data_IF_947433421710
#
_entry.id   IF_947433421710
#
_cell.length_a   1.000
_cell.length_b   1.000
_cell.length_c   1.000
_cell.angle_alpha   90.00
_cell.angle_beta   90.00
_cell.angle_gamma   90.00
#
_symmetry.space_group_name_H-M   'P 1'
#
loop_
_entity.id
_entity.type
_entity.pdbx_description
1 polymer ?
#
# COMPACT_ATOMS: atom_id res chain seq x y z
N UNK A 1 5.44 -24.11 3.92
CA UNK A 1 4.66 -23.47 2.40
C UNK A 1 4.63 -22.18 2.21
N UNK A 2 4.13 -21.69 3.28
CA UNK A 2 4.06 -20.30 3.56
C UNK A 2 5.20 -19.21 3.90
N UNK A 3 6.45 -19.78 4.14
CA UNK A 3 7.27 -19.28 4.05
C UNK A 3 7.91 -19.35 2.69
N UNK A 4 7.68 -20.44 2.19
CA UNK A 4 8.16 -20.27 0.79
C UNK A 4 7.08 -19.83 -0.39
N UNK A 5 6.08 -18.89 -0.16
CA UNK A 5 5.01 -18.43 -1.04
C UNK A 5 6.06 -16.41 -0.68
N UNK A 6 6.80 -16.17 0.39
CA UNK A 6 7.54 -15.40 0.40
C UNK A 6 9.09 -15.25 0.00
N UNK A 7 9.71 -16.42 0.11
CA UNK A 7 10.40 -16.75 -0.61
C UNK A 7 10.45 -17.15 -2.08
N UNK A 8 9.23 -17.46 -2.79
CA UNK A 8 8.85 -17.47 -3.91
C UNK A 8 8.94 -16.23 -4.61
N UNK A 9 7.76 -14.95 -3.88
CA UNK A 9 8.11 -13.78 -4.58
C UNK A 9 9.35 -13.11 -4.27
N UNK A 10 10.28 -13.37 -3.64
CA UNK A 10 11.98 -13.17 -3.20
C UNK A 10 12.42 -13.75 -4.47
N UNK A 11 12.04 -15.15 -5.24
CA UNK A 11 13.27 -15.78 -5.98
C UNK A 11 11.78 -15.16 -7.67
N UNK A 12 11.18 -14.83 -7.55
CA UNK A 12 10.76 -14.29 -9.08
C UNK A 12 11.31 -13.19 -9.03
N UNK A 13 11.26 -12.12 -8.42
CA UNK A 13 11.95 -11.07 -8.22
C UNK A 13 13.80 -11.22 -8.46
N UNK A 14 14.35 -12.49 -7.67
CA UNK A 14 15.49 -12.65 -8.21
C UNK A 14 16.01 -13.04 -9.74
N UNK A 15 15.15 -13.72 -10.47
CA UNK A 15 15.36 -13.72 -12.07
C UNK A 15 15.19 -12.00 -12.24
N UNK A 16 15.30 -10.71 -11.52
CA UNK A 16 15.55 -9.50 -12.74
C UNK A 16 16.53 -8.85 -11.80
N UNK A 17 17.23 -9.29 -11.08
CA UNK A 17 18.68 -9.58 -9.97
C UNK A 17 19.97 -9.76 -10.96
N UNK A 18 19.73 -10.42 -11.98
CA UNK A 18 20.98 -11.08 -12.81
C UNK A 18 21.37 -9.94 -13.78
N UNK A 19 20.81 -8.51 -13.88
CA UNK A 19 20.99 -7.58 -14.59
C UNK A 19 21.01 -6.55 -13.49
N UNK A 20 21.36 -6.56 -11.88
CA UNK A 20 21.72 -5.10 -11.66
C UNK A 20 23.45 -5.43 -10.72
N UNK A 21 24.37 -5.64 -12.04
CA UNK A 21 25.57 -5.94 -12.01
C UNK A 21 26.75 -5.40 -11.39
N UNK A 22 26.18 -4.29 -9.96
CA UNK A 22 27.26 -3.63 -9.27
C UNK A 22 27.00 -4.01 -7.60
N UNK A 23 26.39 -4.89 -7.21
CA UNK A 23 26.13 -5.46 -5.92
C UNK A 23 27.11 -6.90 -5.79
N UNK A 24 26.39 -7.42 -6.53
CA UNK A 24 26.95 -8.90 -6.99
C UNK A 24 28.58 -9.10 -6.98
N UNK A 25 29.36 -8.40 -7.51
CA UNK A 25 30.25 -7.99 -7.92
C UNK A 25 31.81 -7.95 -7.51
N UNK A 26 31.31 -7.35 -6.18
CA UNK A 26 31.92 -7.16 -4.73
C UNK A 26 31.65 -8.67 -4.15
N UNK A 27 30.40 -8.78 -3.73
CA UNK A 27 30.05 -10.29 -3.02
C UNK A 27 30.57 -11.57 -3.69
N UNK A 28 30.44 -11.49 -5.10
CA UNK A 28 30.88 -12.78 -5.77
C UNK A 28 32.98 -12.04 -6.08
N UNK A 29 33.44 -11.36 -6.10
CA UNK A 29 35.19 -11.25 -6.02
C UNK A 29 35.41 -11.29 -4.52
N UNK A 30 34.40 -10.93 -3.27
CA UNK A 30 34.98 -11.72 -1.73
C UNK A 30 34.49 -13.29 -2.02
N UNK A 31 33.81 -13.20 -2.65
CA UNK A 31 33.78 -15.10 -2.29
C UNK A 31 34.59 -16.13 -3.34
N UNK A 32 35.35 -15.46 -4.37
CA UNK A 32 36.04 -15.99 -5.12
C UNK A 32 37.34 -15.70 -4.53
N UNK A 33 37.88 -14.59 -3.91
CA UNK A 33 38.67 -14.00 -3.03
C UNK A 33 39.00 -15.47 -1.96
N UNK A 34 37.78 -15.36 -1.08
CA UNK A 34 37.77 -16.31 0.11
C UNK A 34 38.09 -17.34 -0.79
N UNK A 35 37.29 -18.27 -1.50
CA UNK A 35 37.29 -19.45 -2.26
C UNK A 35 39.05 -20.01 -3.13
N UNK A 36 39.59 -19.19 -3.24
CA UNK A 36 41.21 -19.21 -4.11
C UNK A 36 41.98 -19.12 -2.98
N UNK A 37 41.53 -18.81 -1.67
CA UNK A 37 42.22 -18.95 -0.33
C UNK A 37 42.32 -20.16 0.58
N UNK A 38 41.05 -21.10 0.02
CA UNK A 38 41.19 -22.09 0.98
C UNK A 38 42.05 -23.21 0.01
N UNK A 39 42.26 -22.70 -0.73
CA UNK A 39 43.01 -24.68 -1.18
C UNK A 39 44.63 -23.91 -0.98
N UNK A 40 45.24 -23.10 -0.27
CA UNK A 40 46.77 -22.75 -0.09
C UNK A 40 47.26 -22.70 1.43
N UNK A 41 47.43 -23.65 1.96
CA UNK A 41 48.11 -23.54 3.30
C UNK A 41 49.27 -22.69 3.64
N UNK A 42 49.31 -21.54 3.81
CA UNK A 42 50.42 -20.42 4.10
C UNK A 42 49.57 -19.52 5.14
N UNK A 43 50.43 -19.10 6.09
CA UNK A 43 49.89 -18.17 7.45
C UNK A 43 49.46 -16.76 6.72
N UNK A 44 48.56 -16.84 7.05
CA UNK A 44 47.79 -15.41 6.26
C UNK A 44 47.79 -14.14 7.10
N UNK A 45 48.85 -13.41 6.27
CA UNK A 45 48.80 -12.06 6.46
C UNK A 45 47.64 -11.38 6.12
N UNK A 46 46.51 -11.20 7.09
CA UNK A 46 45.27 -10.81 7.29
C UNK A 46 45.57 -8.97 6.69
N UNK A 47 45.03 -8.75 5.99
CA UNK A 47 45.17 -6.96 5.74
C UNK A 47 44.30 -6.47 6.87
N UNK A 48 44.91 -5.61 7.77
CA UNK A 48 43.73 -4.61 8.72
C UNK A 48 42.92 -4.26 8.39
N UNK A 49 42.83 -3.54 7.21
CA UNK A 49 41.55 -3.00 6.66
C UNK A 49 40.31 -4.19 6.42
N UNK A 50 40.84 -5.32 6.13
CA UNK A 50 39.91 -6.25 6.08
C UNK A 50 39.27 -6.96 6.87
N UNK A 51 39.40 -7.20 8.12
CA UNK A 51 38.51 -7.24 9.40
C UNK A 51 37.12 -6.47 9.45
N UNK A 52 37.39 -4.80 9.24
CA UNK A 52 36.60 -3.65 9.90
C UNK A 52 35.52 -4.12 8.57
N UNK A 53 35.36 -4.45 7.72
CA UNK A 53 34.97 -4.91 6.17
C UNK A 53 34.07 -6.14 6.58
N UNK A 54 34.59 -7.01 6.69
CA UNK A 54 33.88 -8.19 7.32
C UNK A 54 32.99 -8.76 8.40
N UNK A 55 33.46 -7.65 9.65
CA UNK A 55 32.85 -7.67 10.29
C UNK A 55 31.43 -6.69 10.21
N UNK A 56 31.48 -5.82 9.94
CA UNK A 56 30.54 -5.11 9.02
C UNK A 56 29.45 -5.93 8.13
N UNK A 57 30.10 -6.82 7.05
CA UNK A 57 29.28 -7.20 6.56
C UNK A 57 28.14 -8.09 7.17
N UNK A 58 29.31 -9.01 8.12
CA UNK A 58 28.25 -10.47 9.24
C UNK A 58 27.44 -9.38 10.24
N UNK A 59 28.02 -8.18 10.79
CA UNK A 59 26.57 -7.29 11.35
C UNK A 59 25.34 -6.86 10.39
N UNK A 60 25.87 -6.54 8.63
CA UNK A 60 24.56 -6.07 8.13
C UNK A 60 23.67 -7.53 7.99
N UNK A 61 24.29 -8.71 7.67
CA UNK A 61 24.04 -9.87 7.38
C UNK A 61 22.65 -10.39 8.66
N UNK A 62 23.18 -9.74 9.58
CA UNK A 62 22.41 -10.82 10.82
C UNK A 62 21.33 -9.47 11.44
N UNK A 63 21.57 -8.51 11.15
CA UNK A 63 20.36 -7.31 10.92
C UNK A 63 19.32 -7.59 10.04
N UNK A 64 19.74 -8.12 8.94
CA UNK A 64 18.82 -7.93 7.78
C UNK A 64 17.53 -9.56 7.91
N UNK A 65 18.79 -10.87 8.67
CA UNK A 65 18.16 -11.69 9.32
C UNK A 65 17.11 -11.47 10.28
N UNK A 66 17.58 -10.93 11.43
CA UNK A 66 16.79 -10.49 12.38
C UNK A 66 15.56 -9.67 12.48
N UNK A 67 15.71 -8.60 11.08
CA UNK A 67 14.46 -7.84 10.77
C UNK A 67 13.72 -8.86 10.23
N UNK A 68 14.40 -9.93 9.28
CA UNK A 68 13.16 -10.86 8.69
C UNK A 68 12.59 -11.97 9.15
N UNK A 69 13.30 -12.12 10.42
CA UNK A 69 12.92 -13.44 11.45
C UNK A 69 11.22 -12.23 12.23
N UNK A 70 11.90 -11.00 12.19
CA UNK A 70 10.64 -10.32 13.08
C UNK A 70 9.46 -9.93 12.69
N UNK A 71 9.73 -9.57 11.39
CA UNK A 71 8.61 -9.72 10.46
C UNK A 71 7.37 -10.95 10.27
N UNK A 72 8.58 -11.98 9.84
CA UNK A 72 8.13 -13.41 9.62
C UNK A 72 7.39 -13.70 11.20
N UNK A 73 7.30 -13.51 12.27
CA UNK A 73 7.24 -14.12 13.59
C UNK A 73 5.73 -13.36 13.67
N UNK A 74 5.85 -12.12 13.09
CA UNK A 74 4.87 -10.50 13.39
C UNK A 74 3.66 -11.33 12.54
N UNK A 75 3.99 -11.66 11.50
CA UNK A 75 3.15 -12.36 10.51
C UNK A 75 2.71 -13.71 10.81
N UNK A 76 3.44 -14.53 11.74
CA UNK A 76 2.39 -15.25 12.00
C UNK A 76 1.85 -16.07 13.31
N UNK A 77 1.99 -14.91 14.04
CA UNK A 77 0.79 -14.48 14.89
C UNK A 77 -0.01 -13.96 15.08
N UNK A 78 0.18 -12.54 14.31
CA UNK A 78 -1.12 -11.84 13.67
C UNK A 78 -1.55 -12.49 12.85
N UNK A 79 -1.79 -12.78 11.90
CA UNK A 79 -2.47 -13.04 10.30
C UNK A 79 -3.56 -14.09 10.67
N UNK A 80 -3.02 -15.52 11.52
CA UNK A 80 -3.88 -16.46 12.11
C UNK A 80 -4.76 -16.14 12.77
N UNK A 81 -4.30 -15.28 13.78
CA UNK A 81 -5.35 -14.59 15.21
C UNK A 81 -6.14 -13.86 14.72
N UNK A 82 -5.80 -12.86 13.60
CA UNK A 82 -7.27 -12.18 12.73
C UNK A 82 -7.78 -13.06 11.84
N UNK A 83 -7.73 -13.45 11.65
CA UNK A 83 -8.67 -14.91 11.06
C UNK A 83 -9.54 -15.59 12.10
N UNK A 84 -8.91 -16.30 13.30
CA UNK A 84 -9.90 -17.11 13.93
C UNK A 84 -10.75 -16.06 14.72
N UNK A 85 -10.20 -14.63 15.02
CA UNK A 85 -11.31 -13.77 15.08
C UNK A 85 -12.25 -13.38 14.15
N UNK A 86 -12.31 -13.17 13.32
CA UNK A 86 -13.07 -13.06 12.45
C UNK A 86 -13.89 -14.07 12.35
N UNK A 87 -13.70 -15.42 12.22
CA UNK A 87 -14.58 -16.63 12.50
C UNK A 87 -15.11 -16.92 13.43
N UNK A 88 -14.55 -16.32 14.59
CA UNK A 88 -15.40 -16.76 16.05
C UNK A 88 -16.34 -15.61 16.08
N UNK A 89 -15.99 -14.17 15.32
CA UNK A 89 -17.40 -13.54 15.14
C UNK A 89 -18.43 -13.15 14.28
N UNK A 90 -18.16 -13.90 13.13
CA UNK A 90 -18.80 -14.58 11.89
C UNK A 90 -20.31 -14.68 12.40
N UNK A 91 -21.00 -15.30 12.82
CA UNK A 91 -22.12 -15.36 13.35
C UNK A 91 -22.48 -13.41 13.63
N UNK A 92 -22.47 -12.96 13.94
CA UNK A 92 -22.62 -11.54 14.34
C UNK A 92 -22.73 -10.89 13.19
N UNK A 93 -22.02 -11.09 11.97
CA UNK A 93 -22.47 -10.77 10.69
C UNK A 93 -23.94 -11.17 10.29
N UNK A 94 -24.27 -11.69 10.71
CA UNK A 94 -25.49 -12.41 10.19
C UNK A 94 -26.80 -11.65 11.10
N UNK A 95 -26.38 -11.77 12.66
CA UNK A 95 -27.36 -10.87 13.31
C UNK A 95 -27.49 -9.31 13.56
N UNK A 96 -25.67 -8.90 13.83
CA UNK A 96 -25.65 -7.29 13.77
C UNK A 96 -24.39 -6.89 12.76
N UNK A 97 -25.31 -7.03 11.77
CA UNK A 97 -24.06 -6.47 11.05
C UNK A 97 -23.16 -5.11 10.94
N UNK A 98 -24.15 -4.02 11.23
CA UNK A 98 -23.16 -2.87 11.52
C UNK A 98 -22.43 -3.33 12.72
N UNK A 99 -22.63 -4.09 13.63
CA UNK A 99 -21.63 -4.07 14.83
C UNK A 99 -20.86 -4.58 14.42
N UNK A 100 -20.57 -5.98 13.80
CA UNK A 100 -19.54 -7.16 13.16
C UNK A 100 -18.96 -6.15 12.56
N UNK A 101 -19.63 -5.45 11.64
CA UNK A 101 -18.26 -4.17 10.38
C UNK A 101 -17.62 -3.22 11.36
N UNK A 102 -17.84 -2.70 12.21
CA UNK A 102 -17.87 -1.79 13.24
C UNK A 102 -16.37 -2.29 14.15
N UNK A 103 -16.19 -4.21 14.30
CA UNK A 103 -15.50 -4.75 15.04
C UNK A 103 -14.27 -4.84 14.30
N UNK A 104 -14.58 -5.48 13.13
CA UNK A 104 -14.05 -6.35 11.76
C UNK A 104 -12.88 -4.75 11.66
N UNK A 105 -13.27 -3.64 11.30
CA UNK A 105 -12.88 -2.32 11.43
C UNK A 105 -11.44 -2.29 12.10
N UNK A 106 -12.07 -1.67 13.55
CA UNK A 106 -10.87 -1.68 14.67
C UNK A 106 -9.80 -3.08 14.75
N UNK A 107 -10.27 -4.39 13.98
CA UNK A 107 -9.22 -5.37 14.13
C UNK A 107 -8.47 -5.31 12.70
N UNK A 108 -9.32 -4.97 11.52
CA UNK A 108 -8.27 -4.42 10.66
C UNK A 108 -7.18 -3.47 10.64
N UNK A 109 -7.87 -2.41 11.34
CA UNK A 109 -6.33 -1.09 11.62
C UNK A 109 -5.72 -1.90 13.00
N UNK A 110 -5.94 -2.44 13.71
CA UNK A 110 -5.04 -3.18 14.63
C UNK A 110 -4.24 -4.17 13.93
N UNK A 111 -4.57 -4.81 13.04
CA UNK A 111 -3.52 -5.64 12.14
C UNK A 111 -2.52 -4.66 10.88
N UNK A 112 -3.40 -3.56 10.40
CA UNK A 112 -2.55 -2.69 9.95
C UNK A 112 -1.45 -1.99 10.37
N UNK A 113 -2.19 -1.35 11.76
CA UNK A 113 -0.69 -1.07 12.55
C UNK A 113 0.46 -1.73 12.74
N UNK A 114 0.12 -2.86 12.61
CA UNK A 114 1.24 -4.36 12.75
C UNK A 114 2.46 -4.09 11.35
N UNK A 115 1.69 -3.70 10.56
CA UNK A 115 2.01 -3.75 8.79
C UNK A 115 2.78 -2.05 8.73
N UNK A 116 2.71 -1.19 9.74
CA UNK A 116 3.44 0.01 10.03
C UNK A 116 4.31 -0.38 10.41
N UNK A 117 4.74 -1.15 11.52
CA UNK A 117 6.20 -1.01 12.23
C UNK A 117 6.72 -1.87 11.55
N UNK A 118 7.01 -2.20 10.45
CA UNK A 118 7.33 -2.94 9.44
C UNK A 118 8.76 -1.49 8.63
N UNK A 119 7.76 -0.42 8.56
CA UNK A 119 8.60 0.69 7.36
C UNK A 119 9.11 1.77 8.98
N UNK A 120 8.35 1.72 9.92
CA UNK A 120 9.17 2.28 10.89
C UNK A 120 10.13 1.85 11.33
N UNK A 121 10.05 0.48 12.19
CA UNK A 121 11.36 -0.20 13.27
C UNK A 121 12.22 -0.35 12.01
N UNK A 122 12.18 -0.24 10.56
CA UNK A 122 13.31 0.06 9.12
C UNK A 122 13.83 0.86 9.48
N UNK A 123 13.64 2.15 10.00
CA UNK A 123 14.15 3.82 9.57
C UNK A 123 13.87 4.18 8.18
N UNK A 124 12.27 3.93 8.03
CA UNK A 124 11.89 4.53 6.56
C UNK A 124 10.41 5.44 6.74
N UNK A 125 11.03 6.44 7.65
CA UNK A 125 10.13 7.32 8.35
C UNK A 125 9.03 8.18 6.90
N UNK A 126 8.35 8.98 6.98
CA UNK A 126 7.23 9.48 5.90
C UNK A 126 7.14 10.99 6.58
N UNK A 127 7.34 11.91 5.64
CA UNK A 127 6.75 13.40 5.98
C UNK A 127 5.90 13.60 4.69
N UNK A 128 4.45 13.86 5.16
CA UNK A 128 3.64 14.83 5.05
C UNK A 128 3.52 16.11 4.41
N UNK A 129 3.05 16.88 3.29
CA UNK A 129 3.24 18.02 2.81
C UNK A 129 2.00 18.50 2.36
N UNK A 130 1.82 19.22 1.61
CA UNK A 130 1.05 20.26 0.83
C UNK A 130 -0.61 20.32 1.11
N UNK A 131 -1.50 20.00 0.59
CA UNK A 131 -3.10 20.60 1.17
C UNK A 131 -3.11 19.99 2.35
N UNK A 132 -4.11 20.94 3.64
CA UNK A 132 -4.48 20.19 4.77
C UNK A 132 -5.33 19.02 4.49
N UNK A 133 -5.36 18.17 5.15
CA UNK A 133 -6.63 17.15 4.61
C UNK A 133 -7.53 16.35 5.84
N UNK A 134 -7.36 17.33 6.71
CA UNK A 134 -8.20 17.53 8.13
C UNK A 134 -9.64 17.23 7.75
N UNK A 135 -9.84 17.98 6.79
CA UNK A 135 -11.35 18.45 6.26
C UNK A 135 -12.01 16.90 5.80
N UNK A 136 -10.92 15.66 5.19
CA UNK A 136 -11.59 14.76 4.35
C UNK A 136 -11.63 13.86 5.12
N UNK A 137 -10.96 13.69 6.34
CA UNK A 137 -10.98 12.54 7.51
C UNK A 137 -11.87 11.65 7.78
N UNK A 138 -12.91 12.44 7.78
CA UNK A 138 -14.24 11.88 9.13
C UNK A 138 -15.47 11.55 7.54
N UNK A 139 -15.10 12.33 5.92
CA UNK A 139 -15.90 12.43 5.09
C UNK A 139 -15.50 10.76 4.24
N UNK A 140 -16.45 10.68 3.43
CA UNK A 140 -15.77 9.56 2.11
C UNK A 140 -15.27 10.16 0.94
N UNK A 141 -13.84 9.84 0.96
CA UNK A 141 -12.71 10.12 0.34
C UNK A 141 -12.38 9.08 -0.60
N UNK A 142 -12.12 9.09 -1.81
CA UNK A 142 -11.48 8.77 -2.63
C UNK A 142 -9.55 9.03 -2.96
N UNK A 143 -8.80 8.17 -2.66
CA UNK A 143 -7.67 8.24 -2.80
C UNK A 143 -7.07 8.35 -3.88
N UNK A 144 -5.94 8.96 -5.27
CA UNK A 144 -5.51 8.81 -5.78
C UNK A 144 -3.96 8.82 -5.48
N UNK A 145 -2.84 8.04 -6.19
CA UNK A 145 -1.89 8.00 -6.15
C UNK A 145 -1.05 7.59 -7.11
N UNK A 146 0.36 8.09 -7.25
CA UNK A 146 0.93 7.50 -8.17
C UNK A 146 1.80 6.31 -7.82
N UNK A 147 2.02 5.59 -8.64
CA UNK A 147 2.24 4.27 -8.29
C UNK A 147 4.04 3.39 -8.62
N UNK A 148 4.88 3.99 -7.73
CA UNK A 148 6.22 3.65 -8.16
C UNK A 148 6.85 1.85 -7.73
N UNK A 149 6.43 1.59 -6.39
CA UNK A 149 7.26 0.32 -6.22
C UNK A 149 5.98 -0.85 -5.00
N UNK A 150 6.75 -1.46 -4.48
CA UNK A 150 5.65 -2.56 -3.85
C UNK A 150 5.85 -1.72 -2.37
N UNK A 151 6.47 -1.01 -1.77
CA UNK A 151 6.70 -0.09 -0.72
C UNK A 151 5.53 1.14 -0.49
N UNK A 152 4.90 0.61 -1.81
CA UNK A 152 4.02 2.46 -1.79
C UNK A 152 2.66 1.81 -0.53
N UNK A 153 2.33 0.94 -0.74
CA UNK A 153 1.51 0.61 0.27
C UNK A 153 1.40 0.09 1.79
N UNK A 154 2.41 -0.51 1.88
CA UNK A 154 2.66 -0.34 3.93
C UNK A 154 3.33 1.13 4.17
N UNK A 155 3.72 1.59 3.31
CA UNK A 155 4.04 3.32 4.03
C UNK A 155 2.68 3.81 3.82
N UNK A 156 1.60 4.10 3.02
CA UNK A 156 0.06 4.53 2.62
C UNK A 156 -0.32 3.87 4.08
N UNK A 157 -0.79 2.44 4.70
CA UNK A 157 -0.55 2.35 5.78
C UNK A 157 0.01 2.84 6.83
N UNK A 158 1.05 3.02 7.36
CA UNK A 158 1.67 3.49 8.05
C UNK A 158 1.46 5.09 8.25
N UNK A 159 1.32 5.63 7.38
CA UNK A 159 0.56 7.28 7.08
C UNK A 159 -0.65 7.06 7.76
N UNK A 160 -2.07 6.30 7.16
CA UNK A 160 -2.90 6.16 8.01
C UNK A 160 -3.00 6.24 9.29
N UNK A 161 -2.13 5.09 9.95
CA UNK A 161 -2.26 4.78 11.15
C UNK A 161 -2.36 5.49 12.16
N UNK A 162 -1.97 6.80 11.58
CA UNK A 162 -1.76 7.87 12.77
C UNK A 162 -3.05 8.99 12.79
N UNK A 163 -3.84 8.56 11.52
CA UNK A 163 -5.00 8.85 11.58
C UNK A 163 -6.56 8.51 12.17
N UNK A 164 -6.65 9.13 12.69
CA UNK A 164 -8.25 8.51 13.58
C UNK A 164 -9.21 7.84 12.47
N UNK A 165 -9.55 7.02 12.60
CA UNK A 165 -11.01 6.48 12.05
C UNK A 165 -10.34 6.14 10.60
N UNK A 166 -9.13 6.34 9.90
CA UNK A 166 -9.03 6.34 8.53
C UNK A 166 -8.70 4.26 8.53
N UNK A 167 -8.01 3.93 8.68
CA UNK A 167 -7.44 2.91 8.87
C UNK A 167 -8.74 1.12 8.70
N UNK A 168 -9.57 1.72 10.15
CA UNK A 168 -11.16 1.00 9.94
C UNK A 168 -12.12 1.10 8.81
N UNK A 169 -11.81 2.48 7.96
CA UNK A 169 -12.59 2.55 6.96
C UNK A 169 -11.79 2.68 5.54
N UNK A 170 -10.66 1.87 5.48
CA UNK A 170 -10.20 1.99 4.40
C UNK A 170 -10.55 1.10 3.04
N UNK A 171 -10.71 1.17 2.01
CA UNK A 171 -10.94 -0.11 0.99
C UNK A 171 -9.98 -0.09 0.37
N UNK A 172 -9.33 -0.95 -0.14
CA UNK A 172 -8.41 -1.24 -1.37
C UNK A 172 -8.49 -1.57 -2.41
N UNK A 173 -8.01 -0.67 -3.75
CA UNK A 173 -8.16 -1.72 -4.78
C UNK A 173 -7.49 -2.00 -5.39
N UNK A 174 -6.62 -3.42 -5.72
CA UNK A 174 -5.78 -3.98 -5.62
C UNK A 174 -5.81 -5.09 -6.83
N UNK A 175 -5.11 -5.59 -7.30
CA UNK A 175 -4.64 -6.27 -8.39
C UNK A 175 -5.45 -8.17 -7.85
N UNK A 176 -6.23 -8.83 -8.54
CA UNK A 176 -6.51 -10.48 -8.28
C UNK A 176 -5.35 -10.73 -7.98
N UNK A 177 -4.29 -11.15 -8.21
CA UNK A 177 -2.53 -11.85 -7.69
C UNK A 177 -2.53 -11.44 -6.34
N UNK A 178 -3.23 -10.65 -5.71
CA UNK A 178 -2.50 -10.22 -4.39
C UNK A 178 -3.50 -11.52 -3.23
N UNK A 179 -5.17 -11.68 -3.86
CA UNK A 179 -5.88 -12.47 -3.28
C UNK A 179 -4.57 -14.44 -2.83
N UNK A 180 -3.87 -13.95 -3.28
CA UNK A 180 -3.25 -15.64 -3.07
C UNK A 180 -2.47 -14.72 -2.03
N UNK A 181 -1.82 -14.02 -1.43
CA UNK A 181 -1.04 -13.71 -0.48
C UNK A 181 -1.41 -13.52 0.99
N UNK A 182 -0.14 -13.86 1.93
CA UNK A 182 -0.66 -13.44 3.42
C UNK A 182 -2.01 -12.40 3.47
N UNK A 183 -1.38 -11.38 2.91
CA UNK A 183 -2.71 -9.74 3.13
C UNK A 183 -4.22 -10.31 2.41
N UNK A 184 -3.70 -11.09 1.19
CA UNK A 184 -4.89 -11.90 0.47
C UNK A 184 -5.90 -12.52 1.38
N UNK A 185 -5.58 -12.92 2.57
CA UNK A 185 -6.98 -13.64 3.16
C UNK A 185 -7.96 -12.50 3.83
N UNK A 186 -6.52 -11.49 4.68
CA UNK A 186 -7.37 -10.31 5.31
C UNK A 186 -8.14 -9.72 4.62
N UNK A 187 -7.90 -9.54 3.14
CA UNK A 187 -8.41 -8.27 2.34
C UNK A 187 -10.20 -9.11 2.01
N UNK A 188 -9.91 -10.54 1.38
CA UNK A 188 -11.22 -11.60 1.38
C UNK A 188 -11.91 -11.10 2.86
N UNK A 189 -11.44 -11.13 3.90
CA UNK A 189 -12.17 -10.81 5.13
C UNK A 189 -12.91 -9.94 5.11
N UNK A 190 -11.94 -8.37 4.83
CA UNK A 190 -12.25 -7.58 4.95
C UNK A 190 -13.02 -6.67 4.07
N UNK A 191 -13.65 -7.75 2.70
CA UNK A 191 -14.14 -7.33 1.52
C UNK A 191 -13.80 -5.89 0.68
N UNK A 192 -12.43 -5.98 1.04
CA UNK A 192 -11.59 -5.45 -0.28
C UNK A 192 -12.16 -5.40 -1.81
N UNK A 193 -11.69 -4.67 -2.71
CA UNK A 193 -11.99 -5.14 -4.09
C UNK A 193 -10.57 -5.37 -5.28
N UNK A 194 -10.92 -6.80 -5.42
CA UNK A 194 -9.88 -7.24 -6.67
C UNK A 194 -10.11 -6.98 -7.99
N UNK A 195 -9.59 -6.43 -8.33
CA UNK A 195 -9.51 -6.29 -10.12
C UNK A 195 -8.70 -7.00 -11.40
N UNK A 196 -9.10 -6.98 -12.05
CA UNK A 196 -8.83 -8.59 -13.28
C UNK A 196 -7.41 -7.86 -14.05
N UNK A 197 -6.20 -7.50 -13.94
CA UNK A 197 -5.27 -6.68 -15.27
C UNK A 197 -5.78 -7.82 -16.28
N UNK A 198 -6.04 -6.59 -17.52
CA UNK A 198 -6.00 -7.22 -18.79
C UNK A 198 -6.60 -6.47 -19.61
N UNK A 199 -6.90 -6.26 -21.01
CA UNK A 199 -7.79 -5.44 -21.80
C UNK A 199 -9.49 -6.18 -21.87
N UNK A 200 -8.99 -7.72 -22.03
CA UNK A 200 -10.22 -8.41 -22.45
C UNK A 200 -10.82 -8.25 -21.43
N UNK A 201 -10.77 -8.37 -20.06
CA UNK A 201 -11.42 -8.29 -19.02
C UNK A 201 -11.95 -6.68 -18.10
N UNK A 202 -11.46 -5.78 -19.03
CA UNK A 202 -12.02 -4.83 -18.85
C UNK A 202 -13.18 -4.45 -18.07
N UNK A 203 -14.21 -4.46 -19.23
CA UNK A 203 -15.82 -4.05 -19.00
C UNK A 203 -15.97 -4.78 -17.93
N UNK A 204 -15.71 -6.15 -17.83
CA UNK A 204 -16.30 -6.81 -16.41
C UNK A 204 -15.68 -6.75 -15.10
N UNK A 205 -14.55 -6.19 -14.97
CA UNK A 205 -13.68 -5.59 -13.84
C UNK A 205 -14.61 -3.97 -13.27
N UNK A 206 -14.67 -3.52 -14.03
CA UNK A 206 -15.72 -1.89 -13.80
C UNK A 206 -17.01 -2.72 -13.61
N UNK A 207 -17.83 -3.34 -13.89
CA UNK A 207 -19.02 -3.97 -13.78
C UNK A 207 -18.90 -4.49 -12.31
N UNK A 208 -17.89 -5.40 -11.89
CA UNK A 208 -17.46 -5.97 -11.06
C UNK A 208 -17.24 -4.66 -9.60
N UNK A 209 -16.56 -3.77 -9.83
CA UNK A 209 -16.23 -2.57 -9.18
C UNK A 209 -17.50 -2.00 -8.94
N UNK A 210 -18.48 -1.97 -10.03
CA UNK A 210 -19.86 -0.85 -9.71
C UNK A 210 -20.55 -1.96 -8.46
N UNK A 211 -20.63 -3.09 -8.99
CA UNK A 211 -21.39 -4.29 -7.79
C UNK A 211 -20.53 -4.20 -6.64
N UNK A 212 -19.71 -4.25 -6.27
CA UNK A 212 -18.42 -4.08 -5.34
C UNK A 212 -19.12 -2.77 -4.10
N UNK A 213 -19.53 -1.68 -5.27
CA UNK A 213 -19.72 -0.54 -4.39
C UNK A 213 -20.94 -0.49 -3.53
N UNK A 214 -21.79 -1.20 -4.64
CA UNK A 214 -22.96 -1.12 -4.14
C UNK A 214 -23.34 -2.18 -2.62
N UNK A 215 -22.93 -3.35 -3.75
CA UNK A 215 -23.31 -4.62 -2.65
C UNK A 215 -22.02 -4.45 -1.73
N UNK A 216 -21.10 -4.14 -1.24
CA UNK A 216 -20.34 -3.83 -0.07
C UNK A 216 -19.64 -2.94 0.50
N UNK A 217 -18.90 -1.44 -0.09
CA UNK A 217 -18.33 -0.20 0.19
C UNK A 217 -19.43 0.64 0.91
N UNK A 218 -20.72 0.72 -0.06
CA UNK A 218 -21.96 1.65 0.57
C UNK A 218 -22.56 1.03 2.13
N UNK A 219 -22.95 -0.37 1.77
CA UNK A 219 -23.54 -0.83 2.99
C UNK A 219 -22.65 -1.01 4.40
N UNK A 220 -21.93 -0.94 4.01
CA UNK A 220 -20.51 -1.24 5.28
C UNK A 220 -20.31 0.07 6.13
N UNK A 221 -20.32 1.68 5.47
CA UNK A 221 -20.35 2.87 5.47
C UNK A 221 -18.44 2.90 5.81
N UNK A 222 -17.83 2.26 4.51
CA UNK A 222 -16.51 2.93 4.18
C UNK A 222 -16.86 3.66 4.14
N UNK A 223 -15.28 4.59 4.15
CA UNK A 223 -15.39 6.25 3.72
C UNK A 223 -14.00 6.22 2.92
N UNK A 224 -13.02 5.56 2.92
CA UNK A 224 -11.75 5.78 2.03
C UNK A 224 -11.68 4.45 1.12
N UNK A 225 -11.24 4.90 -0.07
CA UNK A 225 -10.73 3.88 -0.95
C UNK A 225 -9.37 4.33 -1.73
N UNK A 226 -8.66 3.50 -2.00
CA UNK A 226 -7.46 3.80 -2.67
C UNK A 226 -7.24 2.99 -3.76
N UNK A 227 -6.86 4.07 -4.61
CA UNK A 227 -6.66 3.94 -6.35
C UNK A 227 -5.22 4.26 -6.67
N UNK A 228 -4.98 3.47 -7.86
CA UNK A 228 -3.26 3.74 -8.52
C UNK A 228 -3.66 3.91 -10.04
N UNK A 229 -4.33 4.66 -10.05
CA UNK A 229 -4.73 4.87 -11.67
C UNK A 229 -3.88 4.32 -12.63
N UNK A 230 -2.34 4.67 -12.63
CA UNK A 230 -1.31 3.94 -13.03
C UNK A 230 -1.45 2.35 -13.85
N UNK A 231 -2.46 2.02 -13.29
CA UNK A 231 -2.86 0.48 -13.18
C UNK A 231 -1.44 -0.37 -13.04
N UNK A 232 -0.48 0.01 -12.17
CA UNK A 232 0.60 -0.99 -12.53
C UNK A 232 1.93 -0.48 -11.93
N UNK A 233 3.07 -0.85 -11.25
CA UNK A 233 3.93 -0.47 -11.28
C UNK A 233 4.90 0.46 -12.27
N UNK A 234 5.28 1.99 -11.93
CA UNK A 234 5.88 2.77 -12.95
C UNK A 234 7.10 2.40 -13.71
N UNK A 235 7.46 1.26 -13.32
CA UNK A 235 8.74 0.38 -13.92
C UNK A 235 8.66 -0.43 -15.09
N UNK A 236 7.02 -0.91 -14.63
CA UNK A 236 6.91 -1.78 -15.67
C UNK A 236 6.03 -0.70 -16.97
N UNK A 237 5.78 0.02 -16.57
CA UNK A 237 4.43 1.08 -17.31
C UNK A 237 5.15 2.10 -18.35
N UNK A 238 5.86 2.65 -17.71
CA UNK A 238 6.66 3.52 -18.01
C UNK A 238 7.08 3.91 -19.58
N UNK A 239 7.40 2.30 -20.53
CA UNK A 239 8.17 2.56 -21.64
C UNK A 239 6.89 2.18 -22.89
N UNK A 240 5.47 1.80 -22.11
CA UNK A 240 4.29 1.59 -22.91
C UNK A 240 3.81 2.52 -22.39
N UNK A 241 3.73 3.19 -21.87
CA UNK A 241 2.40 4.39 -21.52
C UNK A 241 3.44 6.24 -22.60
N UNK A 242 4.85 6.01 -22.56
CA UNK A 242 5.54 6.62 -23.20
C UNK A 242 5.36 6.85 -25.02
N UNK A 243 5.23 5.11 -25.45
CA UNK A 243 4.79 4.79 -26.58
C UNK A 243 3.47 5.64 -26.40
N UNK A 244 1.89 4.97 -25.62
CA UNK A 244 0.65 5.85 -25.97
C UNK A 244 0.91 7.00 -26.28
N UNK A 245 1.84 7.54 -25.29
CA UNK A 245 1.82 9.44 -24.99
C UNK A 245 2.37 9.97 -26.79
N UNK A 246 3.46 9.58 -27.26
CA UNK A 246 3.90 9.75 -28.40
C UNK A 246 2.93 9.25 -29.58
N UNK A 247 1.90 8.28 -29.38
CA UNK A 247 0.99 7.51 -30.41
C UNK A 247 -0.13 8.99 -30.48
N UNK A 248 -0.40 8.99 -28.98
CA UNK A 248 -1.92 9.96 -29.38
C UNK A 248 -1.44 11.89 -28.98
N UNK A 249 -0.28 12.32 -29.03
CA UNK A 249 0.05 13.25 -29.16
C UNK A 249 -0.39 14.01 -27.78
N UNK A 250 -0.22 12.91 -26.39
CA UNK A 250 0.06 13.25 -24.70
C UNK A 250 1.50 13.86 -24.45
N UNK A 251 1.63 14.03 -23.42
CA UNK A 251 2.83 14.55 -22.78
C UNK A 251 3.62 13.35 -22.62
N UNK A 252 4.69 13.40 -22.77
CA UNK A 252 5.95 12.26 -22.72
C UNK A 252 6.27 12.17 -21.25
N UNK A 253 6.01 11.36 -20.21
CA UNK A 253 6.02 11.94 -18.75
C UNK A 253 7.13 10.83 -18.22
N UNK A 254 8.26 11.05 -17.24
CA UNK A 254 9.42 10.07 -16.74
C UNK A 254 9.09 9.67 -15.55
N UNK A 255 8.72 10.38 -14.54
CA UNK A 255 8.51 10.03 -13.03
C UNK A 255 7.10 9.60 -13.30
N UNK A 256 6.12 9.78 -13.46
CA UNK A 256 4.81 8.83 -13.56
C UNK A 256 4.43 8.18 -15.15
N UNK A 257 3.56 7.32 -14.87
CA UNK A 257 2.56 7.18 -16.36
C UNK A 257 1.38 7.62 -16.33
N UNK A 258 0.74 7.50 -17.84
CA UNK A 258 -0.75 8.33 -18.06
C UNK A 258 -1.59 7.23 -17.38
N UNK A 259 -2.31 7.87 -16.71
CA UNK A 259 -3.31 7.35 -15.70
C UNK A 259 -4.69 6.29 -16.52
N UNK A 260 -5.13 5.60 -15.87
CA UNK A 260 -6.63 5.46 -16.44
C UNK A 260 -7.54 5.87 -15.99
N UNK A 261 -8.75 6.29 -16.56
CA UNK A 261 -9.92 7.00 -16.23
C UNK A 261 -10.83 5.72 -15.55
N UNK A 262 -10.86 4.59 -16.18
CA UNK A 262 -12.01 3.79 -16.04
C UNK A 262 -12.25 3.38 -14.78
N UNK A 263 -11.48 3.26 -13.90
CA UNK A 263 -11.75 2.98 -12.33
C UNK A 263 -12.36 4.37 -11.68
N UNK A 264 -11.53 5.30 -11.85
CA UNK A 264 -12.15 6.32 -11.67
C UNK A 264 -13.17 7.36 -11.77
N UNK A 265 -14.19 6.91 -13.18
CA UNK A 265 -15.39 6.88 -13.66
C UNK A 265 -16.42 5.89 -13.20
N UNK A 266 -16.00 5.01 -12.91
CA UNK A 266 -17.06 3.84 -12.77
C UNK A 266 -17.19 4.25 -11.08
N UNK A 267 -16.04 4.57 -9.99
CA UNK A 267 -16.25 5.26 -8.43
C UNK A 267 -17.21 6.66 -8.61
N UNK A 268 -17.12 7.43 -9.13
CA UNK A 268 -17.65 8.92 -9.50
C UNK A 268 -18.70 8.99 -10.13
N UNK A 269 -19.05 8.07 -11.44
CA UNK A 269 -20.66 8.15 -11.48
C UNK A 269 -21.27 6.91 -10.46
N UNK A 270 -21.12 6.17 -9.89
CA UNK A 270 -21.52 5.55 -8.55
C UNK A 270 -22.05 5.94 -7.28
N UNK A 271 -20.92 7.10 -6.80
CA UNK A 271 -20.57 7.35 -5.98
C UNK A 271 -20.51 9.04 -5.83
N UNK A 272 -19.79 9.23 -6.89
CA UNK A 272 -20.03 10.62 -6.56
C UNK A 272 -21.03 11.49 -6.44
N UNK A 273 -21.03 13.06 -5.58
CA UNK A 273 -21.98 13.63 -5.39
C UNK A 273 -23.45 13.85 -6.89
N UNK A 274 -24.32 14.38 -6.33
CA UNK A 274 -25.85 14.48 -7.41
C UNK A 274 -25.72 15.63 -8.21
N UNK A 275 -26.08 15.74 -9.46
CA UNK A 275 -25.94 16.22 -10.16
C UNK A 275 -26.54 18.00 -10.22
N UNK A 276 -27.11 18.03 -9.06
CA UNK A 276 -28.28 19.29 -8.59
C UNK A 276 -28.95 18.70 -7.67
N UNK A 277 -29.31 19.70 -6.93
CA UNK A 277 -30.24 19.59 -5.98
C UNK A 277 -31.79 19.89 -6.17
N UNK A 278 -31.65 20.74 -7.82
CA UNK A 278 -33.25 20.95 -7.99
C UNK A 278 -33.24 20.54 -9.57
N UNK A 279 -32.84 19.55 -10.11
CA UNK A 279 -33.44 19.00 -11.17
C UNK A 279 -34.44 18.17 -11.34
N UNK A 280 -35.48 17.90 -11.59
CA UNK A 280 -36.67 16.95 -11.72
C UNK A 280 -36.07 15.86 -12.57
N UNK A 281 -35.28 14.92 -11.91
CA UNK A 281 -35.06 13.30 -11.89
C UNK A 281 -36.20 12.52 -12.19
N UNK A 282 -36.92 12.21 -13.20
CA UNK A 282 -37.16 11.20 -12.74
C UNK A 282 -36.31 9.62 -12.96
N UNK A 283 -36.23 9.59 -11.63
CA UNK A 283 -35.22 8.29 -11.13
C UNK A 283 -36.26 6.79 -11.03
N UNK A 284 -35.82 6.23 -11.23
CA UNK A 284 -36.40 4.76 -10.93
C UNK A 284 -36.69 4.97 -9.37
N UNK A 285 -37.46 4.93 -8.86
CA UNK A 285 -38.02 4.80 -7.18
C UNK A 285 -37.27 3.66 -6.66
N UNK A 286 -36.73 2.46 -7.01
CA UNK A 286 -36.08 1.67 -6.46
C UNK A 286 -34.83 1.55 -5.78
N UNK A 287 -34.31 2.47 -5.60
CA UNK A 287 -32.79 2.79 -4.78
C UNK A 287 -33.18 3.92 -3.75
N UNK A 288 -33.74 3.38 -3.06
CA UNK A 288 -33.80 4.72 -1.53
C UNK A 288 -32.93 4.30 -0.89
N UNK A 289 -31.58 4.51 -1.11
CA UNK A 289 -30.59 4.49 -0.35
C UNK A 289 -30.35 5.36 1.21
N UNK A 290 -30.76 4.24 2.37
CA UNK A 290 -31.01 4.85 3.50
C UNK A 290 -29.26 6.13 3.86
N UNK A 291 -28.58 6.01 3.69
CA UNK A 291 -27.39 6.68 3.67
C UNK A 291 -26.73 7.66 2.54
N UNK A 292 -26.97 8.91 2.71
CA UNK A 292 -26.23 9.68 1.43
C UNK A 292 -24.58 9.17 1.05
N UNK A 293 -24.64 8.41 0.23
CA UNK A 293 -23.26 7.50 -0.01
C UNK A 293 -22.19 8.20 -0.83
N UNK A 294 -22.41 9.96 -0.83
CA UNK A 294 -21.18 10.44 -2.32
C UNK A 294 -19.82 10.09 -1.62
N UNK A 295 -19.17 10.14 -2.40
CA UNK A 295 -17.68 10.20 -2.40
C UNK A 295 -17.32 11.91 -1.74
N UNK A 296 -17.29 12.36 -1.13
CA UNK A 296 -16.71 14.58 -0.93
C UNK A 296 -15.62 14.23 -1.69
N UNK A 297 -14.88 14.21 -1.33
CA UNK A 297 -13.51 14.63 -1.93
C UNK A 297 -12.41 13.31 -2.41
N UNK A 298 -11.28 13.89 -3.47
CA UNK A 298 -10.59 13.22 -3.62
C UNK A 298 -9.26 13.95 -3.11
N UNK A 299 -8.26 12.95 -2.75
CA UNK A 299 -7.06 12.89 -2.04
C UNK A 299 -6.31 12.44 -3.01
N UNK A 300 -5.52 13.45 -3.67
CA UNK A 300 -4.68 13.04 -4.50
C UNK A 300 -2.69 13.12 -4.01
N UNK A 301 -2.16 12.02 -3.79
CA UNK A 301 -0.83 11.95 -3.17
C UNK A 301 0.26 11.73 -4.16
N UNK A 302 1.00 12.65 -4.06
CA UNK A 302 2.41 12.45 -4.92
C UNK A 302 3.65 11.79 -4.04
N UNK A 303 3.51 10.39 -4.06
CA UNK A 303 4.73 9.53 -3.46
C UNK A 303 6.03 10.08 -3.84
N UNK A 304 7.10 10.51 -3.08
CA UNK A 304 8.10 10.54 -3.84
C UNK A 304 9.25 9.98 -2.48
N UNK A 305 10.18 8.96 -3.42
CA UNK A 305 11.16 8.16 -2.26
C UNK A 305 12.79 9.52 -2.94
N UNK A 306 13.51 8.97 -1.82
CA UNK A 306 14.91 10.13 -2.18
C UNK A 306 15.64 9.58 -3.47
N UNK A 307 16.01 10.91 -4.38
CA UNK A 307 16.76 10.51 -5.18
C UNK A 307 16.19 9.66 -6.43
N UNK A 308 14.98 9.46 -6.23
CA UNK A 308 14.20 8.86 -7.74
C UNK A 308 14.10 7.10 -7.78
N UNK A 309 14.77 6.99 -6.12
CA UNK A 309 14.68 5.07 -5.74
C UNK A 309 13.72 4.62 -5.34
N UNK A 310 12.61 4.10 -5.42
CA UNK A 310 11.65 3.52 -5.01
C UNK A 310 12.55 2.26 -3.54
N UNK A 311 11.86 2.33 -2.50
CA UNK A 311 12.02 0.94 -1.53
C UNK A 311 11.15 0.05 -2.29
N UNK A 312 11.29 -1.20 -1.81
CA UNK A 312 10.53 -2.11 -2.53
C UNK A 312 10.16 -3.53 -1.01
N UNK A 313 9.46 -4.12 -1.42
CA UNK A 313 8.89 -4.51 0.27
C UNK A 313 10.39 -5.67 0.73
N UNK A 314 11.22 -5.78 -0.31
CA UNK A 314 12.55 -6.26 0.50
C UNK A 314 13.05 -5.39 1.52
N UNK A 315 13.43 -4.06 1.02
CA UNK A 315 13.94 -2.93 1.95
C UNK A 315 12.63 -2.97 2.75
N UNK A 316 11.66 -2.84 3.04
CA UNK A 316 10.59 -2.78 3.77
C UNK A 316 11.19 -4.34 5.34
N UNK A 317 11.20 -5.26 4.68
CA UNK A 317 11.23 -6.71 5.30
C UNK A 317 12.79 -6.39 6.26
N UNK A 318 13.91 -6.41 5.37
CA UNK A 318 15.29 -6.85 5.52
C UNK A 318 15.83 -5.42 6.42
N UNK A 319 14.75 -3.84 6.05
CA UNK A 319 16.20 -3.25 6.43
C UNK A 319 17.44 -3.26 4.92
N UNK A 320 17.35 -3.57 4.39
CA UNK A 320 19.16 -3.69 3.74
C UNK A 320 19.43 -2.18 3.04
N UNK A 321 18.26 -1.07 2.58
CA UNK A 321 18.42 0.04 2.60
C UNK A 321 18.89 0.46 3.46
N UNK A 322 19.73 2.06 3.15
CA UNK A 322 19.56 2.89 4.56
C UNK A 322 18.38 3.94 4.31
N UNK A 323 17.84 3.56 6.12
CA UNK A 323 17.17 4.69 6.87
C UNK A 323 16.93 5.83 6.07
N UNK A 324 15.51 6.64 5.37
CA UNK A 324 15.37 7.53 4.45
C UNK A 324 13.82 7.74 4.80
N UNK A 325 14.04 9.38 4.29
CA UNK A 325 12.39 9.75 4.16
C UNK A 325 11.30 9.74 2.96
N UNK A 326 10.56 9.16 3.03
CA UNK A 326 9.58 9.02 1.87
C UNK A 326 8.91 10.39 1.86
N UNK A 327 8.19 11.04 0.75
CA UNK A 327 7.60 12.19 0.99
C UNK A 327 6.34 12.11 0.25
N UNK A 328 4.95 12.28 1.20
CA UNK A 328 3.65 12.21 0.71
C UNK A 328 3.42 13.74 0.29
N UNK A 329 2.91 14.04 -0.55
CA UNK A 329 2.39 15.78 -1.01
C UNK A 329 0.66 15.43 -1.61
N UNK A 330 0.41 16.05 -0.70
CA UNK A 330 -1.12 16.24 -0.62
C UNK A 330 -2.14 17.36 -1.71
N UNK A 331 -3.05 17.11 -2.78
CA UNK A 331 -3.44 17.84 -3.14
C UNK A 331 -5.03 17.56 -3.13
N UNK A 332 -5.92 18.49 -2.44
CA UNK A 332 -7.01 18.25 -2.11
C UNK A 332 -8.11 18.62 -2.86
N UNK A 333 -8.95 17.92 -3.47
CA UNK A 333 -10.38 18.18 -4.22
C UNK A 333 -11.55 18.28 -3.99
N UNK A 334 -12.17 18.59 -3.86
CA UNK A 334 -13.75 18.31 -3.67
C UNK A 334 -14.44 17.46 -4.93
N UNK A 335 -15.05 16.35 -4.33
CA UNK A 335 -15.30 15.76 -5.87
C UNK A 335 -16.34 16.36 -6.36
N UNK A 336 -17.32 17.23 -6.35
CA UNK A 336 -18.04 17.78 -6.98
C UNK A 336 -17.25 18.96 -8.18
N UNK A 337 -15.53 18.68 -8.22
CA UNK A 337 -15.26 19.28 -9.36
C UNK A 337 -14.59 18.48 -10.18
N UNK A 338 -14.84 17.08 -9.77
CA UNK A 338 -14.34 16.19 -10.57
C UNK A 338 -15.38 15.67 -11.98
N UNK A 339 -15.10 16.25 -13.34
CA UNK A 339 -15.79 15.78 -14.06
C UNK A 339 -16.46 14.66 -14.59
N UNK A 340 -17.50 14.52 -14.93
CA UNK A 340 -18.67 13.67 -15.31
C UNK A 340 -18.19 12.80 -16.46
N UNK A 341 -18.64 13.75 -17.29
CA UNK A 341 -17.97 13.40 -18.60
C UNK A 341 -16.76 12.50 -18.85
N UNK A 342 -16.69 11.50 -19.85
CA UNK A 342 -15.54 10.78 -20.03
C UNK A 342 -14.18 11.16 -20.48
N UNK A 343 -14.18 12.38 -21.19
CA UNK A 343 -13.18 13.14 -21.76
C UNK A 343 -12.85 14.23 -20.94
N UNK A 344 -13.56 14.85 -20.35
CA UNK A 344 -13.52 16.06 -19.07
C UNK A 344 -12.35 15.08 -18.29
N UNK A 345 -12.82 13.89 -18.02
CA UNK A 345 -12.47 13.13 -17.01
C UNK A 345 -10.88 12.98 -17.18
N UNK A 346 -11.40 12.38 -18.45
CA UNK A 346 -9.57 11.78 -18.80
C UNK A 346 -8.67 13.15 -18.38
N UNK A 347 -9.34 14.12 -19.16
CA UNK A 347 -8.19 15.35 -18.92
C UNK A 347 -7.77 15.67 -17.69
N UNK A 348 -8.92 15.97 -17.08
CA UNK A 348 -8.57 16.16 -15.64
C UNK A 348 -7.81 15.29 -14.81
N UNK A 349 -7.39 13.83 -14.97
CA UNK A 349 -7.03 12.91 -14.53
C UNK A 349 -5.32 12.90 -14.92
N UNK A 350 -5.14 13.19 -16.49
CA UNK A 350 -3.71 13.43 -16.81
C UNK A 350 -3.07 14.94 -16.46
N UNK A 351 -3.79 16.12 -15.97
CA UNK A 351 -3.57 17.27 -15.71
C UNK A 351 -2.99 17.27 -14.43
N UNK A 352 -3.29 16.10 -13.52
CA UNK A 352 -3.31 16.03 -12.21
C UNK A 352 -2.17 14.86 -12.53
N UNK A 353 -1.84 13.69 -13.40
CA UNK A 353 -0.42 13.08 -13.63
C UNK A 353 0.61 14.11 -13.95
N UNK A 354 0.24 15.18 -15.17
CA UNK A 354 1.22 16.25 -15.57
C UNK A 354 2.13 17.53 -14.35
N UNK A 355 1.12 17.52 -13.41
CA UNK A 355 0.85 18.16 -12.04
C UNK A 355 1.83 17.51 -11.33
N UNK A 356 1.79 15.49 -10.64
CA UNK A 356 2.62 15.20 -10.55
C UNK A 356 4.40 14.97 -11.05
N UNK A 357 3.85 15.00 -12.15
CA UNK A 357 5.81 14.93 -12.89
C UNK A 357 6.21 15.77 -12.41
N UNK A 358 6.00 17.31 -12.69
CA UNK A 358 6.28 18.71 -12.38
C UNK A 358 7.14 18.33 -10.81
N UNK A 359 5.90 18.23 -9.92
CA UNK A 359 6.43 18.15 -8.17
C UNK A 359 7.61 17.03 -8.24
N UNK A 360 7.45 15.62 -9.02
CA UNK A 360 8.76 14.83 -8.81
C UNK A 360 9.96 15.53 -9.50
N UNK A 361 9.97 16.23 -10.58
CA UNK A 361 11.24 16.86 -11.27
C UNK A 361 11.54 17.49 -10.34
N UNK A 362 10.82 18.57 -10.39
CA UNK A 362 11.26 19.36 -8.92
C UNK A 362 12.54 18.93 -7.74
N UNK A 363 11.39 18.46 -7.09
CA UNK A 363 11.81 17.47 -5.99
C UNK A 363 13.38 16.59 -6.47
N UNK A 364 13.17 16.06 -7.38
CA UNK A 364 14.23 15.09 -7.76
C UNK A 364 15.53 16.11 -8.44
N UNK A 365 15.39 16.69 -8.67
CA UNK A 365 16.73 17.97 -9.47
C UNK A 365 16.89 18.50 -7.95
N UNK A 366 15.77 19.48 -6.95
CA UNK A 366 16.45 20.28 -5.88
C UNK A 366 15.99 19.80 -4.68
N UNK A 367 15.76 18.45 -4.49
CA UNK A 367 15.66 17.93 -2.90
C UNK A 367 14.19 18.75 -2.47
N UNK A 368 13.60 19.44 -2.90
CA UNK A 368 12.19 20.76 -2.16
C UNK A 368 11.42 20.38 -3.25
N UNK A 369 10.20 20.21 -2.23
CA UNK A 369 8.58 20.37 -3.54
C UNK A 369 8.39 22.21 -3.38
N UNK A 370 7.81 22.31 -4.49
CA UNK A 370 7.94 23.54 -4.85
C UNK A 370 5.60 23.54 -4.74
N UNK A 371 6.31 23.86 -3.49
CA UNK A 371 4.53 24.45 -1.79
C UNK A 371 3.41 25.44 -3.21
N UNK A 372 4.51 26.44 -3.46
CA UNK A 372 3.98 27.84 -3.96
C UNK A 372 3.31 27.51 -5.18
N UNK A 373 2.00 27.90 -5.44
CA UNK A 373 1.64 27.65 -6.70
C UNK A 373 0.67 26.52 -6.84
N UNK A 374 0.91 25.41 -6.40
CA UNK A 374 0.41 24.53 -6.04
C UNK A 374 -1.01 24.41 -5.45
N UNK A 375 -0.49 24.16 -4.29
CA UNK A 375 -1.27 24.07 -3.02
C UNK A 375 -2.54 25.22 -2.92
N UNK A 376 -3.94 24.93 -2.11
CA UNK A 376 -5.16 25.93 -1.52
C UNK A 376 -4.48 26.04 -0.27
N UNK A 377 -4.00 25.32 0.72
CA UNK A 377 -4.39 25.55 1.74
C UNK A 377 -2.70 24.65 2.53
N UNK A 378 -1.97 25.08 1.96
CA UNK A 378 -0.44 24.66 2.20
C UNK A 378 -0.48 24.24 3.78
N UNK A 379 -0.10 22.94 4.50
CA UNK A 379 0.77 22.74 5.92
C UNK A 379 2.00 22.66 5.87
N UNK A 380 2.61 23.64 6.77
CA UNK A 380 3.94 22.74 6.51
C UNK A 380 4.78 21.28 6.76
N UNK A 381 5.71 21.17 6.19
CA UNK A 381 5.96 19.74 6.34
C UNK A 381 6.05 18.56 7.74
N UNK A 382 5.39 17.96 7.37
CA UNK A 382 4.97 17.08 9.40
C UNK A 382 5.77 15.63 9.15
N UNK A 383 6.62 15.04 9.78
CA UNK A 383 6.83 13.87 10.20
C UNK A 383 5.98 12.62 10.47
N UNK A 384 5.54 11.51 9.94
CA UNK A 384 3.83 10.82 10.66
C UNK A 384 5.42 10.11 12.01
N UNK A 385 4.44 10.74 12.74
CA UNK A 385 4.88 9.73 14.13
C UNK A 385 4.06 8.73 14.32
N UNK A 386 4.89 7.49 14.58
CA UNK A 386 4.37 5.83 15.24
C UNK A 386 4.39 6.15 16.62
N UNK A 387 3.16 5.65 17.40
CA UNK A 387 2.65 5.61 18.63
C UNK A 387 3.41 3.84 18.97
N UNK A 388 4.36 3.93 19.96
CA UNK A 388 5.24 2.72 20.31
C UNK A 388 4.66 2.15 21.66
N UNK A 389 3.48 2.63 22.38
CA UNK A 389 3.40 2.22 23.41
C UNK A 389 2.02 1.24 22.90
N UNK A 390 1.27 1.96 21.61
CA UNK A 390 0.19 1.20 20.81
C UNK A 390 0.96 -0.11 20.18
N UNK A 391 1.54 0.25 19.63
CA UNK A 391 2.57 -1.19 19.03
C UNK A 391 2.56 -2.56 20.28
N UNK A 392 2.93 -1.68 21.18
CA UNK A 392 3.58 -2.69 22.15
C UNK A 392 1.66 -3.17 23.15
N UNK A 393 1.00 -2.63 23.48
CA UNK A 393 -0.74 -2.94 23.34
C UNK A 393 -1.04 -4.35 22.40
N UNK A 394 -0.88 -3.94 21.24
CA UNK A 394 -0.98 -4.99 20.13
C UNK A 394 -0.32 -5.96 19.80
N UNK A 395 1.30 -5.96 19.93
CA UNK A 395 1.84 -7.15 20.10
C UNK A 395 1.29 -7.59 21.33
N UNK A 396 1.17 -7.56 22.56
CA UNK A 396 0.47 -8.19 23.63
C UNK A 396 -0.65 -8.90 23.24
N UNK A 397 -1.93 -8.03 22.92
CA UNK A 397 -3.03 -8.38 22.47
C UNK A 397 -3.04 -9.80 21.32
N UNK A 398 -2.29 -9.53 20.40
CA UNK A 398 -2.11 -10.58 19.00
C UNK A 398 -1.35 -12.29 19.59
N UNK A 399 -0.19 -11.92 20.55
CA UNK A 399 0.38 -13.07 21.11
C UNK A 399 -0.69 -14.02 22.33
N UNK A 400 -1.19 -13.00 22.92
CA UNK A 400 -1.67 -13.36 24.25
C UNK A 400 -2.72 -14.21 23.26
N UNK A 401 -3.49 -12.89 22.57
CA UNK A 401 -5.01 -14.03 21.33
C UNK A 401 -4.18 -15.21 20.88
N UNK A 402 -3.02 -15.81 20.16
CA UNK A 402 -2.44 -16.79 19.58
C UNK A 402 -2.50 -17.63 20.31
N UNK A 403 -2.01 -17.63 21.90
CA UNK A 403 -1.81 -18.33 22.98
C UNK A 403 -3.14 -19.13 23.22
N UNK A 404 -4.05 -18.12 23.43
CA UNK A 404 -5.64 -18.74 23.93
C UNK A 404 -5.97 -19.67 23.20
N UNK A 405 -5.91 -19.09 21.71
CA UNK A 405 -6.92 -19.98 20.35
C UNK A 405 -5.73 -21.34 19.95
N UNK A 406 -4.77 -21.47 20.45
CA UNK A 406 -3.98 -22.63 20.17
C UNK A 406 -4.30 -23.65 21.68
N UNK A 407 -4.23 -22.76 22.85
CA UNK A 407 -5.12 -23.86 23.65
C UNK A 407 -6.10 -24.54 23.55
N UNK A 408 -7.46 -23.63 22.76
CA UNK A 408 -8.12 -23.91 22.68
C UNK A 408 -8.44 -25.12 21.19
N UNK A 409 -8.08 -24.76 20.07
CA UNK A 409 -7.37 -25.76 19.49
C UNK A 409 -6.84 -27.20 19.94
N UNK A 410 -6.06 -27.20 20.56
CA UNK A 410 -5.31 -27.88 21.66
C UNK A 410 -6.55 -28.70 22.17
N UNK A 411 -7.03 -27.90 23.01
CA UNK A 411 -8.18 -28.83 23.85
C UNK A 411 -9.05 -29.72 22.99
N UNK A 412 -9.81 -28.93 22.06
CA UNK A 412 -10.78 -29.66 20.82
C UNK A 412 -10.54 -30.73 20.34
N UNK A 413 -8.94 -30.68 19.62
CA UNK A 413 -8.28 -31.64 19.19
C UNK A 413 -8.15 -33.16 20.27
N UNK A 414 -8.08 -33.08 21.52
CA UNK A 414 -7.71 -33.70 22.02
C UNK A 414 -8.90 -34.87 22.66
N UNK A 415 -10.07 -34.01 22.08
CA UNK A 415 -11.60 -34.47 22.04
C UNK A 415 -11.94 -35.63 21.12
N UNK A 416 -11.17 -35.36 20.15
CA UNK A 416 -11.22 -36.46 18.82
C UNK A 416 -10.02 -37.34 19.03
N UNK A 417 -9.27 -37.25 19.38
CA UNK A 417 -7.95 -37.93 19.64
C UNK A 417 -8.10 -39.61 20.93
N UNK A 418 -8.48 -39.00 21.44
CA UNK A 418 -9.85 -39.83 22.73
C UNK A 418 -10.87 -40.53 22.68
#
# INVERSE_FOLDING_TARGET
MAALAALAAILLEYKSWADCGLSCMMCYNLFLTLAQHCHCAAPLDIDPGLCPVVCWCIAFLCKCFLRTMFVILNNVYCIPTYVVWMMIIFPLKRYHPDLYWKIEGHFFHWLLAMVSMWSWSAGYDIVELGDDIRTCLEDRTLVIANHQSTADVPLLMATFNTKKNVLPNLTWIMDRVFKYTNFGIVSILHEDFFIVSGKDKRGESLQALVKHLRDSYIPRRRKWMVLFPEGGFLRKRRETSQRFALKNNLPVLQHVSLPRVGALHAIVDTVGPEKNPGGNSSGDPTVNCVYPAHVNWVLDITIAYPEGKPLDLGAIVTGYRKPCKTFLFYRLFPCREVPRDHEAMTKWLYDRFVEKEKLLDAYYKTGKFPIDGFCASPVPPQEVSQDCLRFAILHLFFITSSYIHFQLLSYVVSYFWY
#
